data_IF_622103676189
#
_entry.id   IF_622103676189
#
_cell.length_a   1.000
_cell.length_b   1.000
_cell.length_c   1.000
_cell.angle_alpha   90.00
_cell.angle_beta   90.00
_cell.angle_gamma   90.00
#
_symmetry.space_group_name_H-M   'P 1'
#
loop_
_entity.id
_entity.type
_entity.pdbx_description
1 polymer ?
#
# COMPACT_ATOMS: atom_id res chain seq x y z
N UNK A 1 31.27 -69.56 -51.58
CA UNK A 1 32.21 -70.60 -50.68
C UNK A 1 32.26 -70.13 -49.06
N UNK A 2 31.41 -70.49 -48.11
CA UNK A 2 31.88 -71.83 -47.25
C UNK A 2 31.87 -70.58 -45.91
N UNK A 3 32.24 -70.77 -44.72
CA UNK A 3 31.41 -72.00 -44.11
C UNK A 3 31.50 -71.14 -42.11
N UNK A 4 30.70 -71.79 -41.49
CA UNK A 4 30.53 -71.95 -39.90
C UNK A 4 31.16 -70.59 -39.01
N UNK A 5 30.42 -70.57 -38.02
CA UNK A 5 30.83 -70.67 -36.66
C UNK A 5 30.92 -69.05 -35.99
N UNK A 6 30.58 -69.41 -34.92
CA UNK A 6 29.94 -69.87 -33.67
C UNK A 6 31.19 -69.20 -32.23
N UNK A 7 30.28 -69.16 -30.74
CA UNK A 7 31.16 -69.30 -29.28
C UNK A 7 30.71 -67.66 -29.03
N UNK A 8 29.63 -67.91 -27.86
CA UNK A 8 30.02 -66.98 -27.00
C UNK A 8 30.85 -67.98 -25.32
N UNK A 9 31.42 -67.05 -24.73
CA UNK A 9 30.88 -66.91 -23.69
C UNK A 9 30.54 -65.93 -22.24
N UNK A 10 30.31 -65.73 -21.41
CA UNK A 10 30.25 -65.05 -20.16
C UNK A 10 31.37 -65.15 -19.65
N UNK A 11 31.48 -63.80 -18.86
CA UNK A 11 31.22 -63.91 -17.12
C UNK A 11 31.68 -62.58 -16.61
N UNK A 12 31.11 -61.69 -15.97
CA UNK A 12 31.26 -61.12 -14.61
C UNK A 12 32.55 -59.89 -14.75
N UNK A 13 31.91 -58.72 -14.06
CA UNK A 13 32.64 -58.20 -13.03
C UNK A 13 33.39 -56.94 -12.93
N UNK A 14 32.75 -56.05 -12.46
CA UNK A 14 33.64 -54.76 -11.33
C UNK A 14 33.67 -53.53 -11.93
N UNK A 15 32.79 -52.53 -11.19
CA UNK A 15 33.01 -51.04 -10.69
C UNK A 15 33.77 -50.23 -11.50
N UNK A 16 33.38 -48.94 -12.00
CA UNK A 16 33.74 -47.84 -11.03
C UNK A 16 34.00 -46.68 -12.16
N UNK A 17 33.46 -45.58 -12.51
CA UNK A 17 34.32 -44.45 -12.55
C UNK A 17 32.89 -43.29 -12.67
N UNK A 18 33.09 -42.15 -11.65
CA UNK A 18 32.00 -41.32 -11.13
C UNK A 18 30.98 -40.49 -12.01
N UNK A 19 29.82 -40.53 -12.22
CA UNK A 19 28.96 -39.27 -12.35
C UNK A 19 29.53 -38.12 -12.01
N UNK A 20 29.60 -36.77 -12.96
CA UNK A 20 29.60 -35.09 -12.37
C UNK A 20 28.68 -34.98 -11.10
N UNK A 21 28.68 -35.25 -10.22
CA UNK A 21 27.82 -34.15 -9.00
C UNK A 21 27.38 -32.73 -9.81
N UNK A 22 26.06 -32.65 -10.09
CA UNK A 22 25.38 -31.40 -10.58
C UNK A 22 25.82 -30.06 -9.58
N UNK A 23 26.40 -28.66 -10.13
CA UNK A 23 26.41 -27.65 -9.52
C UNK A 23 24.85 -27.55 -8.27
N UNK A 24 26.12 -27.51 -7.20
CA UNK A 24 24.60 -26.95 -5.47
C UNK A 24 24.27 -25.74 -5.92
N UNK A 25 22.90 -25.38 -6.24
CA UNK A 25 22.95 -24.23 -6.66
C UNK A 25 22.39 -23.71 -5.43
N UNK A 26 22.68 -22.75 -4.89
CA UNK A 26 22.49 -21.88 -3.23
C UNK A 26 20.80 -21.71 -3.64
N UNK A 27 20.03 -22.64 -2.97
CA UNK A 27 18.72 -22.67 -3.06
C UNK A 27 18.28 -21.75 -2.26
N UNK A 28 18.98 -20.76 -1.44
CA UNK A 28 18.52 -19.68 -0.45
C UNK A 28 18.21 -18.89 -0.85
N UNK A 29 18.30 -18.27 -2.19
CA UNK A 29 17.90 -16.98 -3.48
C UNK A 29 16.50 -17.25 -3.89
N UNK A 30 16.45 -18.66 -3.96
CA UNK A 30 14.79 -18.76 -5.06
C UNK A 30 13.70 -18.96 -4.25
N UNK A 31 13.34 -19.42 -2.95
CA UNK A 31 12.55 -19.76 -2.05
C UNK A 31 11.83 -18.71 -1.31
N UNK A 32 12.62 -17.74 -1.06
CA UNK A 32 12.51 -15.97 -0.69
C UNK A 32 11.87 -15.50 -2.16
N UNK A 33 12.42 -15.19 -2.99
CA UNK A 33 11.85 -14.79 -4.21
C UNK A 33 10.19 -15.36 -5.10
N UNK A 34 10.49 -16.41 -5.02
CA UNK A 34 8.92 -17.39 -4.71
C UNK A 34 7.99 -17.02 -3.71
N UNK A 35 8.50 -16.45 -2.41
CA UNK A 35 7.34 -16.32 -1.60
C UNK A 35 6.80 -14.78 -1.86
N UNK A 36 8.00 -14.14 -2.24
CA UNK A 36 7.44 -12.53 -2.58
C UNK A 36 6.77 -12.46 -3.63
N UNK A 37 6.84 -13.11 -4.75
CA UNK A 37 6.03 -13.48 -6.20
C UNK A 37 4.84 -13.84 -5.70
N UNK A 38 4.84 -14.96 -5.07
CA UNK A 38 3.47 -15.54 -4.42
C UNK A 38 2.35 -14.65 -3.59
N UNK A 39 3.29 -13.64 -2.62
CA UNK A 39 2.59 -12.42 -1.60
C UNK A 39 1.89 -11.40 -2.54
N UNK A 40 2.71 -11.41 -4.10
CA UNK A 40 2.93 -10.00 -4.78
C UNK A 40 1.47 -10.50 -5.50
N UNK A 41 1.17 -11.75 -5.93
CA UNK A 41 0.27 -12.70 -6.79
C UNK A 41 -1.02 -12.57 -6.37
N UNK A 42 -0.55 -12.87 -4.71
CA UNK A 42 -2.08 -12.80 -4.00
C UNK A 42 -2.60 -11.18 -3.34
N UNK A 43 -1.83 -10.81 -3.58
CA UNK A 43 -2.27 -9.09 -3.01
C UNK A 43 -2.65 -8.55 -4.68
N UNK A 44 -2.08 -8.85 -5.37
CA UNK A 44 -2.86 -8.48 -6.85
C UNK A 44 -3.88 -8.59 -6.71
N UNK A 45 -4.36 -10.34 -6.81
CA UNK A 45 -5.47 -10.61 -7.13
C UNK A 45 -7.26 -10.17 -6.21
N UNK A 46 -6.36 -10.32 -5.00
CA UNK A 46 -7.62 -9.69 -3.81
C UNK A 46 -7.68 -8.43 -4.10
N UNK A 47 -6.59 -7.06 -4.48
CA UNK A 47 -6.97 -5.69 -4.97
C UNK A 47 -7.88 -5.99 -6.19
N UNK A 48 -7.98 -6.80 -7.12
CA UNK A 48 -8.53 -6.79 -7.89
C UNK A 48 -10.31 -7.70 -7.35
N UNK A 49 -10.45 -8.18 -6.46
CA UNK A 49 -11.62 -8.45 -5.76
C UNK A 49 -12.43 -7.48 -4.48
N UNK A 50 -11.29 -6.89 -4.54
CA UNK A 50 -11.97 -5.79 -2.94
C UNK A 50 -11.61 -4.21 -4.10
N UNK A 51 -12.57 -3.45 -3.92
CA UNK A 51 -12.41 -2.32 -4.84
C UNK A 51 -11.52 -1.37 -4.26
N UNK A 52 -10.05 -2.07 -4.15
CA UNK A 52 -9.15 -1.56 -3.60
C UNK A 52 -8.49 -0.11 -4.64
N UNK A 53 -7.90 0.89 -4.03
CA UNK A 53 -7.33 1.92 -4.85
C UNK A 53 -5.47 2.02 -3.87
N UNK A 54 -4.77 2.20 -4.35
CA UNK A 54 -3.38 2.50 -3.77
C UNK A 54 -3.08 4.26 -4.05
N UNK A 55 -2.68 5.47 -3.54
CA UNK A 55 -2.18 5.99 -3.59
C UNK A 55 -0.99 6.52 -3.15
N UNK A 56 0.45 7.09 -3.69
CA UNK A 56 1.34 7.63 -3.55
C UNK A 56 1.16 9.03 -3.05
N UNK A 57 1.70 9.45 -1.27
CA UNK A 57 1.09 10.67 -0.72
C UNK A 57 2.52 10.89 0.28
N UNK A 58 2.88 12.21 0.45
CA UNK A 58 3.65 12.49 1.27
C UNK A 58 3.19 12.94 2.66
N UNK A 59 2.76 12.44 4.26
CA UNK A 59 2.64 12.70 4.96
C UNK A 59 3.11 14.08 5.45
N UNK A 60 2.35 15.19 5.85
CA UNK A 60 3.13 16.72 6.25
C UNK A 60 2.86 16.69 7.66
N UNK A 61 1.86 16.66 8.15
CA UNK A 61 1.68 16.85 9.71
C UNK A 61 -0.12 16.05 10.01
N UNK A 62 0.04 16.13 11.47
CA UNK A 62 -1.15 15.79 12.12
C UNK A 62 -1.40 16.68 13.30
N UNK A 63 -2.77 17.05 13.26
CA UNK A 63 -2.89 17.74 14.43
C UNK A 63 -4.23 17.45 14.62
N UNK A 64 -4.00 17.62 16.88
CA UNK A 64 -5.46 17.14 17.02
C UNK A 64 -6.65 18.50 17.05
N UNK A 65 -7.77 18.09 17.00
CA UNK A 65 -8.50 18.74 16.59
C UNK A 65 -8.84 19.42 18.40
N UNK A 66 -8.63 20.06 19.00
CA UNK A 66 -8.99 20.64 19.97
C UNK A 66 -9.42 22.49 20.11
N UNK A 67 -10.26 22.55 20.20
CA UNK A 67 -10.85 24.65 20.50
C UNK A 67 -9.73 24.69 21.83
N UNK A 68 -9.34 24.01 22.71
CA UNK A 68 -8.50 24.98 23.11
C UNK A 68 -7.37 25.26 22.79
N UNK A 69 -6.69 24.55 21.37
CA UNK A 69 -5.46 25.13 20.76
C UNK A 69 -6.09 25.92 19.67
N UNK A 70 -7.16 26.09 19.54
CA UNK A 70 -7.60 27.08 18.42
C UNK A 70 -7.84 26.27 16.74
N UNK A 71 -7.57 24.89 16.88
CA UNK A 71 -7.44 23.93 15.75
C UNK A 71 -8.60 23.32 16.23
N UNK A 72 -9.64 23.76 15.12
CA UNK A 72 -11.13 23.16 14.91
C UNK A 72 -11.66 23.07 13.72
N UNK A 73 -10.88 23.42 12.66
CA UNK A 73 -11.28 23.40 11.35
C UNK A 73 -10.14 22.69 10.31
N UNK A 74 -10.14 22.62 8.92
CA UNK A 74 -9.42 22.27 8.40
C UNK A 74 -8.50 23.46 7.66
N UNK A 75 -9.38 24.37 7.78
CA UNK A 75 -8.38 25.91 7.27
C UNK A 75 -7.69 26.31 8.69
N UNK A 76 -8.12 25.66 9.66
CA UNK A 76 -7.16 25.74 10.71
C UNK A 76 -5.34 24.98 10.84
N UNK A 77 -6.06 23.94 10.63
CA UNK A 77 -4.34 22.88 10.33
C UNK A 77 -4.19 23.73 9.53
N UNK A 78 -4.43 23.84 8.20
CA UNK A 78 -3.76 24.27 7.01
C UNK A 78 -3.08 25.80 6.87
N UNK A 79 -3.85 27.17 8.04
CA UNK A 79 -3.03 27.96 8.34
C UNK A 79 -2.06 27.43 9.33
N UNK A 80 -2.19 26.38 9.97
CA UNK A 80 -0.81 25.86 11.17
C UNK A 80 0.45 25.36 10.37
N UNK A 81 0.33 24.48 9.22
CA UNK A 81 1.00 23.99 8.29
C UNK A 81 1.61 25.21 8.02
N UNK A 82 1.27 26.24 6.90
CA UNK A 82 1.52 27.40 6.55
C UNK A 82 3.46 27.64 7.33
N UNK A 83 2.56 28.16 8.58
CA UNK A 83 3.31 28.60 9.29
C UNK A 83 4.89 27.75 9.90
N UNK A 84 4.45 26.15 10.00
CA UNK A 84 5.83 25.26 10.00
C UNK A 84 6.54 25.88 9.09
N UNK A 85 5.60 25.43 7.97
CA UNK A 85 6.25 25.09 6.27
C UNK A 85 7.53 26.58 6.19
N UNK A 86 6.74 27.66 6.38
CA UNK A 86 8.03 29.14 6.28
C UNK A 86 8.77 29.06 7.62
N UNK A 87 8.87 27.78 8.84
CA UNK A 87 9.97 27.75 9.47
C UNK A 87 10.94 26.53 8.82
N UNK A 88 10.57 25.85 7.96
CA UNK A 88 11.32 24.76 8.02
C UNK A 88 10.91 23.30 8.73
N UNK A 89 9.84 23.52 9.57
CA UNK A 89 9.32 22.52 9.98
C UNK A 89 8.82 21.23 10.22
N UNK A 90 8.46 21.35 9.00
CA UNK A 90 7.43 20.31 8.11
C UNK A 90 8.87 18.79 8.00
N UNK A 91 8.48 17.89 8.54
CA UNK A 91 9.15 16.69 7.60
C UNK A 91 7.88 15.61 7.24
N UNK A 92 8.56 15.30 6.02
CA UNK A 92 7.52 14.69 5.04
C UNK A 92 7.73 13.12 5.34
N UNK A 93 6.87 12.54 5.56
CA UNK A 93 7.09 10.89 5.24
C UNK A 93 6.22 10.26 4.05
N UNK A 94 6.95 9.50 2.75
CA UNK A 94 6.32 9.10 1.94
C UNK A 94 5.83 7.64 2.38
N UNK A 95 4.87 7.28 1.72
CA UNK A 95 3.93 6.53 2.18
C UNK A 95 2.99 6.15 0.85
N UNK A 96 1.93 4.88 1.29
CA UNK A 96 0.98 4.36 0.49
C UNK A 96 -0.48 4.93 1.27
N UNK A 97 -1.34 5.78 0.68
CA UNK A 97 -2.68 5.55 1.08
C UNK A 97 -3.01 4.73 0.32
N UNK A 98 -4.25 3.60 0.85
CA UNK A 98 -5.08 2.67 0.55
C UNK A 98 -6.34 2.92 1.10
N UNK A 99 -7.02 2.91 -0.41
CA UNK A 99 -8.56 3.14 0.03
C UNK A 99 -9.39 1.79 -0.09
N UNK A 100 -9.94 0.77 0.63
CA UNK A 100 -11.05 -0.31 0.91
C UNK A 100 -12.42 0.52 1.05
N UNK A 101 -13.29 -0.74 0.68
CA UNK A 101 -14.62 -0.83 1.19
C UNK A 101 -14.83 -0.35 2.60
N UNK A 102 -13.62 -0.94 3.44
CA UNK A 102 -13.76 -0.59 4.94
C UNK A 102 -13.12 -0.09 5.97
N UNK A 103 -11.74 0.38 5.14
CA UNK A 103 -11.38 1.09 5.67
C UNK A 103 -10.17 2.08 4.84
N UNK A 104 -9.39 3.24 5.51
CA UNK A 104 -8.19 3.84 4.66
C UNK A 104 -7.00 3.72 5.59
N UNK A 105 -5.92 2.79 4.56
CA UNK A 105 -4.92 2.79 5.69
C UNK A 105 -4.00 3.42 4.94
N UNK A 106 -2.64 3.60 6.02
CA UNK A 106 -1.56 4.33 5.84
C UNK A 106 -0.29 2.74 5.66
N UNK A 107 -0.02 2.87 4.35
CA UNK A 107 1.04 1.81 4.28
C UNK A 107 2.64 2.47 4.01
N UNK A 108 3.44 1.61 4.37
CA UNK A 108 5.35 1.96 4.34
C UNK A 108 5.41 1.55 3.09
N UNK A 109 5.97 2.27 2.41
CA UNK A 109 6.26 2.07 0.74
C UNK A 109 7.59 0.75 0.34
N UNK A 110 8.48 0.89 1.73
CA UNK A 110 9.58 -0.39 1.24
C UNK A 110 9.18 -1.66 2.00
N UNK A 111 8.70 -1.42 3.02
CA UNK A 111 8.13 -2.90 4.20
C UNK A 111 7.05 -3.19 3.33
N UNK A 112 5.95 -2.61 2.83
CA UNK A 112 4.66 -3.37 2.90
C UNK A 112 3.74 -3.13 4.20
N UNK A 113 3.83 -2.78 4.98
CA UNK A 113 3.39 -3.04 6.13
C UNK A 113 2.49 -1.73 6.25
N UNK A 114 1.60 -1.94 7.32
CA UNK A 114 0.37 -1.26 7.62
C UNK A 114 1.01 0.16 8.55
N UNK A 115 1.10 0.86 8.73
CA UNK A 115 1.71 1.92 9.16
C UNK A 115 0.11 2.52 10.06
N UNK A 116 -0.92 2.35 9.51
CA UNK A 116 -2.17 3.08 10.58
C UNK A 116 -3.21 2.90 9.07
N UNK A 117 -4.31 2.49 10.13
CA UNK A 117 -5.54 1.67 9.90
C UNK A 117 -6.93 2.35 10.38
N UNK A 118 -7.48 3.67 9.67
CA UNK A 118 -8.54 4.03 9.44
C UNK A 118 -9.77 3.66 9.26
N UNK A 119 -10.64 2.82 10.35
CA UNK A 119 -12.13 2.33 9.65
C UNK A 119 -12.65 3.16 9.26
N UNK A 120 -13.45 2.85 8.24
CA UNK A 120 -14.59 3.80 7.11
C UNK A 120 -15.08 4.61 7.91
N UNK A 121 -16.02 4.06 9.29
CA UNK A 121 -16.87 4.83 10.26
C UNK A 121 -15.95 5.90 11.24
N UNK A 122 -14.81 5.48 11.24
CA UNK A 122 -13.76 6.53 11.84
C UNK A 122 -13.31 7.61 11.21
N UNK A 123 -13.22 7.93 9.21
CA UNK A 123 -13.36 8.72 8.99
C UNK A 123 -14.74 9.74 9.19
N UNK A 124 -13.91 11.07 9.76
CA UNK A 124 -15.35 11.94 9.67
C UNK A 124 -15.85 12.93 8.05
N UNK A 125 -14.28 13.45 7.83
CA UNK A 125 -14.39 14.26 7.25
C UNK A 125 -13.32 13.84 6.19
N UNK A 126 -13.24 14.01 4.89
CA UNK A 126 -12.44 14.28 3.75
C UNK A 126 -12.30 15.61 2.66
N UNK A 127 -10.84 16.21 2.79
CA UNK A 127 -11.40 17.21 1.69
C UNK A 127 -10.14 17.59 1.12
N UNK A 128 -10.12 18.14 -0.07
CA UNK A 128 -8.81 18.64 -1.21
C UNK A 128 -8.78 20.33 -0.74
N UNK A 129 -7.31 20.68 -0.88
CA UNK A 129 -7.05 21.93 -0.12
C UNK A 129 -5.83 22.30 -1.60
N UNK A 130 -6.15 22.77 -2.27
CA UNK A 130 -5.44 23.39 -3.73
C UNK A 130 -4.67 24.55 -3.46
N UNK A 131 -3.04 24.71 -4.00
CA UNK A 131 -2.61 25.46 -3.74
C UNK A 131 -2.78 25.95 -2.34
N UNK A 132 -1.85 25.53 -1.44
CA UNK A 132 -1.52 25.66 0.22
C UNK A 132 -0.19 26.20 0.05
N UNK A 133 0.82 27.20 0.52
CA UNK A 133 1.59 27.60 0.71
C UNK A 133 2.60 27.08 -0.41
N UNK A 134 3.63 25.98 -0.24
CA UNK A 134 4.21 25.66 -1.41
C UNK A 134 4.03 24.20 -2.05
N UNK A 135 2.58 23.99 -1.21
CA UNK A 135 1.95 22.84 -1.90
C UNK A 135 0.59 22.36 -2.50
N UNK A 136 0.78 22.44 -3.62
CA UNK A 136 -0.30 22.66 -5.02
C UNK A 136 -1.27 21.56 -4.33
N UNK A 137 -1.07 20.98 -4.26
CA UNK A 137 -2.46 19.36 -3.55
C UNK A 137 -2.40 18.65 -2.52
N UNK A 138 -3.55 19.09 -1.57
CA UNK A 138 -3.24 18.82 -0.18
C UNK A 138 -4.39 17.89 -0.10
N UNK A 139 -4.19 16.69 0.12
CA UNK A 139 -5.92 15.77 1.17
C UNK A 139 -5.09 15.91 2.39
N UNK A 140 -7.00 16.46 3.14
CA UNK A 140 -6.86 16.65 4.53
C UNK A 140 -8.27 15.31 4.96
N UNK A 141 -7.70 14.68 5.69
CA UNK A 141 -8.56 13.74 6.19
C UNK A 141 -8.62 14.11 7.92
N UNK A 142 -9.95 13.99 8.14
CA UNK A 142 -10.48 14.40 10.03
C UNK A 142 -10.65 12.54 9.89
N UNK A 143 -9.97 11.87 11.06
CA UNK A 143 -10.47 10.60 11.62
C UNK A 143 -10.75 11.02 13.13
N UNK A 144 -11.20 9.97 13.88
CA UNK A 144 -12.00 10.28 15.07
C UNK A 144 -12.44 8.31 15.60
N UNK A 145 -10.99 7.80 16.12
CA UNK A 145 -11.36 6.45 16.78
C UNK A 145 -12.34 7.02 17.83
N UNK A 146 -13.07 5.30 18.27
CA UNK A 146 -13.88 5.58 19.19
C UNK A 146 -13.60 5.63 20.66
N UNK A 147 -11.95 5.49 20.46
CA UNK A 147 -11.33 5.12 21.99
C UNK A 147 -10.95 6.87 21.79
N UNK A 148 -10.82 7.70 21.22
CA UNK A 148 -10.37 9.08 21.22
C UNK A 148 -11.78 10.45 21.63
N UNK A 149 -10.96 11.01 22.55
CA UNK A 149 -11.80 11.69 23.12
C UNK A 149 -12.21 13.80 21.78
N UNK A 150 -10.97 13.49 21.11
CA UNK A 150 -10.97 14.36 20.12
C UNK A 150 -10.37 13.94 18.76
N UNK A 151 -10.71 14.24 17.35
CA UNK A 151 -10.64 13.88 15.95
C UNK A 151 -9.09 14.32 15.87
N UNK A 152 -8.49 13.74 15.02
CA UNK A 152 -7.56 13.84 14.23
C UNK A 152 -7.07 14.64 12.88
N UNK A 153 -6.74 15.03 12.61
CA UNK A 153 -6.45 16.18 10.97
C UNK A 153 -5.37 15.29 10.40
N UNK A 154 -5.37 14.53 9.68
CA UNK A 154 -3.99 14.15 8.84
C UNK A 154 -3.99 15.17 7.58
N UNK A 155 -2.94 15.63 7.22
CA UNK A 155 -2.49 16.43 6.53
C UNK A 155 -1.33 15.87 5.25
N UNK A 156 -2.23 15.58 4.18
CA UNK A 156 -0.97 14.83 3.13
C UNK A 156 -1.05 15.95 1.58
N UNK A 157 0.37 15.82 1.41
CA UNK A 157 0.68 16.54 0.06
C UNK A 157 0.39 15.14 -1.16
N UNK A 158 0.08 14.97 -2.63
CA UNK A 158 -0.37 14.50 -3.34
C UNK A 158 -0.09 14.79 -4.25
N UNK A 159 0.96 14.54 -5.09
CA UNK A 159 1.94 15.11 -6.30
C UNK A 159 1.45 14.46 -7.84
N UNK A 160 1.38 12.82 -7.46
CA UNK A 160 1.31 12.00 -8.73
C UNK A 160 -0.02 11.94 -8.80
N UNK A 161 -1.54 11.39 -7.55
CA UNK A 161 -2.70 11.94 -8.33
C UNK A 161 -2.83 13.10 -7.45
N UNK A 162 -3.87 13.91 -7.98
CA UNK A 162 -4.22 15.38 -7.30
C UNK A 162 -5.72 14.92 -5.82
N UNK A 163 -5.23 15.77 -5.17
CA UNK A 163 -6.19 15.33 -3.66
C UNK A 163 -7.56 15.07 -3.85
N UNK A 164 -8.25 15.80 -5.42
CA UNK A 164 -9.47 16.26 -5.67
C UNK A 164 -9.88 14.60 -6.13
N UNK A 165 -8.94 14.05 -6.92
CA UNK A 165 -9.06 12.80 -7.30
C UNK A 165 -9.53 11.79 -6.32
N UNK A 166 -8.38 11.89 -5.07
CA UNK A 166 -8.43 10.69 -3.81
C UNK A 166 -9.49 11.22 -3.03
N UNK A 167 -9.95 12.30 -2.80
CA UNK A 167 -11.09 12.76 -2.10
C UNK A 167 -12.11 12.15 -2.48
N UNK A 168 -12.53 12.15 -3.94
CA UNK A 168 -13.85 11.80 -4.22
C UNK A 168 -13.99 10.38 -3.62
N UNK A 169 -12.77 9.75 -3.92
CA UNK A 169 -12.41 7.94 -3.98
C UNK A 169 -12.78 7.60 -2.47
N UNK A 170 -12.15 8.45 -1.80
CA UNK A 170 -12.74 7.97 -0.07
C UNK A 170 -13.82 8.52 0.51
N UNK A 171 -14.11 9.81 -0.20
CA UNK A 171 -15.91 10.10 -0.32
C UNK A 171 -16.59 9.16 -0.81
N UNK A 172 -16.45 8.59 -2.05
CA UNK A 172 -17.62 7.23 -2.33
C UNK A 172 -17.35 6.38 -1.27
N UNK A 173 -16.18 5.74 -0.95
CA UNK A 173 -16.30 4.80 0.56
C UNK A 173 -17.05 4.62 1.28
N UNK A 174 -16.93 6.36 1.64
CA UNK A 174 -17.86 6.69 2.94
C UNK A 174 -19.30 6.62 2.75
N UNK A 175 -19.78 7.05 1.67
CA UNK A 175 -21.21 6.78 1.22
C UNK A 175 -21.45 5.35 1.26
N UNK A 176 -20.65 4.48 0.21
CA UNK A 176 -21.18 3.10 0.70
C UNK A 176 -21.36 2.24 1.87
N UNK A 177 -20.78 2.85 2.87
CA UNK A 177 -19.92 2.32 3.88
C UNK A 177 -21.85 2.58 4.89
N UNK A 178 -22.34 3.44 4.00
CA UNK A 178 -23.46 4.32 5.12
C UNK A 178 -24.84 3.67 4.03
N UNK A 179 -24.44 3.27 2.88
CA UNK A 179 -25.83 3.17 2.22
C UNK A 179 -25.93 1.17 2.24
N UNK A 180 -25.58 0.63 2.84
CA UNK A 180 -26.04 -0.53 2.69
C UNK A 180 -26.25 -1.72 1.59
N UNK A 181 -26.07 -1.37 0.47
CA UNK A 181 -26.61 -1.73 -0.82
C UNK A 181 -25.26 -1.61 -2.09
N UNK A 182 -24.64 -2.64 -2.26
CA UNK A 182 -23.67 -2.44 -3.40
C UNK A 182 -23.72 -1.65 -4.70
N UNK A 183 -23.04 -0.08 -5.00
CA UNK A 183 -22.90 0.50 -6.28
C UNK A 183 -21.48 0.74 -6.47
N UNK A 184 -20.48 0.04 -6.65
CA UNK A 184 -19.40 0.00 -7.60
C UNK A 184 -19.15 1.59 -7.74
N UNK A 185 -17.62 1.88 -6.81
CA UNK A 185 -16.89 2.85 -6.92
C UNK A 185 -16.47 3.07 -8.70
N UNK A 186 -16.34 3.79 -8.66
CA UNK A 186 -16.27 4.55 -10.68
C UNK A 186 -15.09 3.76 -10.74
N UNK A 187 -14.58 3.37 -12.32
CA UNK A 187 -13.32 2.85 -12.29
C UNK A 187 -12.38 3.93 -12.45
N UNK A 188 -12.00 5.10 -11.91
CA UNK A 188 -11.44 6.50 -11.85
C UNK A 188 -9.74 6.57 -12.56
N UNK A 189 -9.32 5.22 -11.65
CA UNK A 189 -8.37 5.25 -11.51
C UNK A 189 -7.76 3.70 -11.34
N UNK A 190 -7.54 2.55 -12.63
CA UNK A 190 -7.41 1.78 -12.35
C UNK A 190 -5.71 1.48 -13.25
#
# INVERSE_FOLDING_TARGET
ESVEGGVHPSSLGGLGAPSPDPPRNKAKSGAKALYEQRKNFSRSSINSLTDTSQYQVEHLTTFVLDRKDGMITVDDGVRRLRLLDAKGKVWTQEMLLQVEDKAVSLIDLDSQNELENFPIGSVQHCQAVMNACSYDSILALVCKDSGQSKADLHLFQCDDIKANLIHLDVESAMIDAKGGKVKKRPETLK
#
